data_IF_142657666771
#
_entry.id   IF_142657666771
#
_cell.length_a   1.000
_cell.length_b   1.000
_cell.length_c   1.000
_cell.angle_alpha   90.00
_cell.angle_beta   90.00
_cell.angle_gamma   90.00
#
_symmetry.space_group_name_H-M   'P 1'
#
loop_
_entity.id
_entity.type
_entity.pdbx_description
1 polymer ?
#
# COMPACT_ATOMS: atom_id res chain seq x y z
N UNK A 1 -77.46 -11.04 12.96
CA UNK A 1 -77.58 -12.18 13.04
C UNK A 1 -76.07 -12.85 12.98
N UNK A 2 -74.78 -13.29 13.99
CA UNK A 2 -74.77 -13.32 14.85
C UNK A 2 -73.26 -13.50 15.18
N UNK A 3 -73.16 -13.27 16.74
CA UNK A 3 -71.57 -13.71 17.55
C UNK A 3 -70.49 -13.63 16.62
N UNK A 4 -69.39 -12.78 16.84
CA UNK A 4 -68.64 -12.64 18.49
C UNK A 4 -67.81 -13.97 18.86
N UNK A 5 -66.64 -14.24 18.95
CA UNK A 5 -65.96 -14.74 19.98
C UNK A 5 -64.62 -14.72 19.77
N UNK A 6 -63.61 -14.18 20.58
CA UNK A 6 -62.19 -14.21 20.98
C UNK A 6 -62.59 -14.89 22.55
N UNK A 7 -62.02 -16.06 23.06
CA UNK A 7 -60.50 -15.68 23.70
C UNK A 7 -59.31 -16.52 23.34
N UNK A 8 -58.51 -15.98 24.60
CA UNK A 8 -57.46 -16.45 25.03
C UNK A 8 -56.02 -17.46 25.35
N UNK A 9 -55.34 -17.21 25.38
CA UNK A 9 -54.29 -17.25 25.97
C UNK A 9 -54.07 -19.05 26.79
N UNK A 10 -52.44 -19.50 26.44
CA UNK A 10 -51.90 -20.18 27.69
C UNK A 10 -50.63 -20.35 27.10
N UNK A 11 -49.37 -19.93 27.77
CA UNK A 11 -48.16 -20.31 28.44
C UNK A 11 -48.07 -21.58 29.01
N UNK A 12 -47.18 -22.38 29.11
CA UNK A 12 -46.82 -22.44 30.34
C UNK A 12 -45.37 -22.70 30.42
N UNK A 13 -44.62 -21.99 31.22
CA UNK A 13 -43.37 -22.51 31.94
C UNK A 13 -42.26 -23.04 30.98
N UNK A 14 -40.64 -22.56 30.88
CA UNK A 14 -39.72 -22.73 32.14
C UNK A 14 -39.12 -24.33 32.56
N UNK A 15 -37.83 -24.65 32.13
CA UNK A 15 -37.20 -25.55 33.48
C UNK A 15 -35.79 -24.82 32.86
N UNK A 16 -35.08 -24.01 33.79
CA UNK A 16 -33.91 -23.98 33.96
C UNK A 16 -32.80 -25.22 34.29
N UNK A 17 -31.85 -25.15 33.51
CA UNK A 17 -30.67 -26.53 34.43
C UNK A 17 -29.16 -25.87 34.52
N UNK A 18 -28.85 -25.55 35.25
CA UNK A 18 -27.27 -25.65 35.83
C UNK A 18 -26.28 -26.06 34.90
N UNK A 19 -25.11 -24.70 34.84
CA UNK A 19 -23.69 -24.93 35.02
C UNK A 19 -22.96 -26.43 34.72
N UNK A 20 -21.95 -26.44 34.19
CA UNK A 20 -20.93 -26.85 33.80
C UNK A 20 -19.46 -26.06 33.84
N UNK A 21 -19.04 -25.69 34.95
CA UNK A 21 -17.50 -24.99 34.86
C UNK A 21 -16.65 -26.30 35.14
N UNK A 22 -15.72 -25.67 33.46
CA UNK A 22 -14.20 -26.56 33.69
C UNK A 22 -13.38 -25.76 33.34
N UNK A 23 -12.48 -25.17 33.91
CA UNK A 23 -10.96 -24.34 34.13
C UNK A 23 -10.16 -25.18 33.24
N UNK A 24 -9.53 -24.35 32.49
CA UNK A 24 -8.44 -25.02 31.49
C UNK A 24 -7.78 -23.81 30.58
N UNK A 25 -7.14 -23.49 31.08
CA UNK A 25 -5.73 -22.22 30.86
C UNK A 25 -5.28 -21.79 29.37
N UNK A 26 -4.63 -20.75 29.75
CA UNK A 26 -4.18 -20.06 28.49
C UNK A 26 -3.30 -20.59 27.97
N UNK A 27 -3.10 -19.96 26.72
CA UNK A 27 -1.79 -18.84 26.01
C UNK A 27 -2.62 -17.76 25.19
N UNK A 28 -2.69 -16.54 25.61
CA UNK A 28 -1.31 -15.65 25.12
C UNK A 28 -1.12 -15.04 23.35
N UNK A 29 -2.27 -14.24 22.90
CA UNK A 29 -1.31 -13.96 21.69
C UNK A 29 -2.20 -11.97 21.72
N UNK A 30 -1.09 -11.69 21.99
CA UNK A 30 -0.53 -10.37 21.73
C UNK A 30 0.97 -10.42 21.39
N UNK A 31 1.00 -10.28 19.98
CA UNK A 31 2.18 -9.48 19.74
C UNK A 31 2.21 -9.20 18.31
N UNK A 32 2.08 -7.94 17.73
CA UNK A 32 2.28 -7.25 16.78
C UNK A 32 3.63 -7.62 15.98
N UNK A 33 3.90 -8.10 15.24
CA UNK A 33 5.61 -7.82 14.22
C UNK A 33 5.29 -6.99 13.49
N UNK A 34 6.08 -6.41 13.18
CA UNK A 34 6.37 -5.28 12.72
C UNK A 34 6.73 -5.95 11.22
N UNK A 35 6.96 -5.11 9.89
CA UNK A 35 7.11 -5.81 8.70
C UNK A 35 8.66 -6.06 8.36
N UNK A 36 8.80 -7.53 8.48
CA UNK A 36 10.14 -8.44 7.83
C UNK A 36 10.15 -8.04 6.47
N UNK A 37 11.75 -7.13 6.61
CA UNK A 37 12.01 -7.14 5.16
C UNK A 37 11.98 -8.26 4.04
N UNK A 38 11.56 -7.76 2.84
CA UNK A 38 11.82 -9.26 1.80
C UNK A 38 13.11 -9.66 1.55
N UNK A 39 14.25 -8.77 1.72
CA UNK A 39 15.54 -8.90 1.45
C UNK A 39 16.46 -9.61 2.40
N UNK A 40 16.17 -10.13 3.92
CA UNK A 40 16.55 -10.72 4.53
C UNK A 40 16.17 -12.33 4.55
N UNK A 41 15.14 -12.98 3.84
CA UNK A 41 15.06 -14.17 3.67
C UNK A 41 15.84 -15.05 2.67
N UNK A 42 16.99 -13.96 2.09
CA UNK A 42 17.83 -15.07 0.85
C UNK A 42 19.05 -14.80 1.46
N UNK A 43 19.58 -14.72 2.48
CA UNK A 43 21.37 -14.62 2.87
C UNK A 43 21.63 -16.21 3.07
N UNK A 44 22.44 -17.00 2.75
CA UNK A 44 22.95 -18.24 2.72
C UNK A 44 23.70 -18.08 3.90
N UNK A 45 23.74 -19.04 5.07
CA UNK A 45 24.59 -18.88 6.35
C UNK A 45 25.85 -19.59 5.49
N UNK A 46 26.94 -18.95 6.19
CA UNK A 46 28.65 -18.87 5.65
C UNK A 46 28.80 -19.23 7.66
N UNK A 47 28.77 -20.54 7.39
CA UNK A 47 29.81 -21.17 8.50
C UNK A 47 31.13 -20.91 8.78
N UNK A 48 31.65 -20.23 9.82
CA UNK A 48 33.07 -19.90 9.83
C UNK A 48 33.79 -20.33 11.45
N UNK A 49 33.98 -21.37 11.20
CA UNK A 49 34.50 -21.81 12.68
C UNK A 49 35.86 -21.04 13.08
N UNK A 50 35.84 -20.79 14.30
CA UNK A 50 36.58 -20.01 15.29
C UNK A 50 37.67 -20.91 15.80
N UNK A 51 38.73 -20.85 15.93
CA UNK A 51 39.77 -21.71 16.61
C UNK A 51 40.09 -20.77 17.92
N UNK A 52 40.42 -21.51 18.96
CA UNK A 52 40.33 -21.12 20.42
C UNK A 52 42.00 -20.77 20.60
N UNK A 53 42.13 -19.37 21.26
CA UNK A 53 43.68 -19.32 21.69
C UNK A 53 44.17 -19.23 22.96
N UNK A 54 44.52 -20.15 23.95
CA UNK A 54 45.19 -19.90 24.93
C UNK A 54 45.72 -18.82 26.31
N UNK A 55 45.28 -18.17 26.95
CA UNK A 55 45.93 -17.36 28.27
C UNK A 55 47.81 -17.07 27.91
N UNK A 56 47.63 -15.89 28.21
CA UNK A 56 49.18 -15.79 29.25
C UNK A 56 48.91 -14.08 29.57
N UNK A 57 48.50 -14.12 30.84
CA UNK A 57 49.38 -12.62 31.56
C UNK A 57 50.83 -12.48 31.37
N UNK A 58 50.34 -10.93 30.86
CA UNK A 58 51.93 -10.57 31.67
C UNK A 58 51.28 -9.01 31.80
N UNK A 59 52.04 -8.48 33.03
CA UNK A 59 51.83 -7.01 34.04
C UNK A 59 52.33 -6.37 33.45
N UNK A 60 52.56 -4.98 33.09
CA UNK A 60 52.98 -3.82 33.91
C UNK A 60 52.46 -2.73 33.07
N UNK A 61 52.61 -1.30 33.57
CA UNK A 61 52.61 -0.31 34.13
C UNK A 61 52.23 0.99 32.81
N UNK A 62 51.43 1.74 33.70
CA UNK A 62 51.16 2.97 33.71
C UNK A 62 51.88 4.25 33.38
N UNK A 63 51.85 4.55 32.49
CA UNK A 63 52.89 6.28 31.87
C UNK A 63 51.63 7.44 31.23
N UNK A 64 51.49 7.83 32.35
CA UNK A 64 51.00 9.12 32.16
C UNK A 64 51.56 10.24 31.25
N UNK A 65 51.17 10.66 30.17
CA UNK A 65 52.03 12.15 29.83
C UNK A 65 50.44 13.02 29.22
N UNK A 66 50.80 14.09 29.74
CA UNK A 66 50.11 15.34 29.48
C UNK A 66 49.14 15.63 28.55
N UNK A 67 48.42 16.16 28.85
CA UNK A 67 47.25 17.01 27.70
C UNK A 67 48.04 17.97 27.16
N UNK A 68 47.30 17.79 25.07
CA UNK A 68 47.61 19.17 24.54
C UNK A 68 45.94 18.89 24.05
N UNK A 69 45.42 20.48 24.21
CA UNK A 69 44.47 20.87 23.63
C UNK A 69 43.94 21.39 22.50
N UNK A 70 43.39 20.67 21.54
CA UNK A 70 42.90 21.04 20.16
C UNK A 70 42.48 20.06 19.60
N UNK A 71 40.78 19.14 20.38
CA UNK A 71 40.00 18.55 19.26
C UNK A 71 39.15 20.10 19.50
N UNK A 72 39.14 20.17 18.43
CA UNK A 72 37.99 21.40 17.63
C UNK A 72 37.02 19.67 17.81
N UNK A 73 35.62 19.95 18.64
CA UNK A 73 34.93 19.32 18.83
C UNK A 73 34.19 19.43 17.60
N UNK A 74 34.07 18.73 16.27
CA UNK A 74 33.23 19.05 15.10
C UNK A 74 32.24 17.68 15.47
N UNK A 75 31.55 18.41 16.24
CA UNK A 75 30.17 17.27 16.17
C UNK A 75 29.95 17.34 14.82
N UNK A 76 30.26 15.53 14.71
CA UNK A 76 30.02 14.59 13.97
C UNK A 76 28.95 14.15 13.91
N UNK A 77 27.66 15.53 13.78
CA UNK A 77 26.55 14.97 13.73
C UNK A 77 26.45 14.48 12.36
N UNK A 78 25.72 13.15 13.15
CA UNK A 78 25.87 11.97 11.90
C UNK A 78 25.05 12.08 10.94
N UNK A 79 24.99 13.38 10.05
CA UNK A 79 23.98 13.91 8.65
C UNK A 79 24.03 12.90 7.76
N UNK A 80 22.81 12.67 7.58
CA UNK A 80 22.54 11.72 6.33
C UNK A 80 23.47 12.23 5.35
N UNK A 81 24.44 11.90 4.43
CA UNK A 81 25.09 12.32 3.03
C UNK A 81 23.81 11.89 2.08
N UNK A 82 24.11 13.19 1.14
CA UNK A 82 23.25 13.06 -0.43
C UNK A 82 21.77 12.56 -0.03
N UNK A 83 20.97 13.49 1.19
CA UNK A 83 19.31 13.59 1.24
C UNK A 83 18.82 14.13 -0.16
N UNK A 84 17.75 12.89 -0.75
CA UNK A 84 17.05 13.22 -1.94
C UNK A 84 16.23 14.77 -1.69
N UNK A 85 16.19 15.21 -2.73
CA UNK A 85 14.69 16.54 -2.79
C UNK A 85 13.61 16.02 -2.33
N UNK A 86 13.35 16.26 -0.51
CA UNK A 86 11.97 15.43 -0.48
C UNK A 86 10.59 16.06 -0.77
N UNK A 87 10.89 17.84 -1.52
CA UNK A 87 9.74 18.85 -2.02
C UNK A 87 8.55 17.75 -2.07
N UNK A 88 8.66 17.12 -3.26
CA UNK A 88 7.95 16.20 -4.11
C UNK A 88 8.04 14.58 -4.16
N UNK A 89 6.90 14.19 -4.54
CA UNK A 89 7.27 12.35 -5.47
C UNK A 89 8.27 12.83 -6.02
N UNK A 90 8.32 13.08 -7.37
CA UNK A 90 8.85 13.43 -8.29
C UNK A 90 10.48 13.94 -8.51
N UNK A 91 10.45 14.88 -7.23
CA UNK A 91 11.87 15.34 -7.25
C UNK A 91 12.99 14.44 -6.64
N UNK A 92 12.56 13.38 -5.30
CA UNK A 92 12.91 12.20 -5.16
C UNK A 92 13.55 11.15 -5.87
N UNK A 93 12.96 10.74 -7.37
CA UNK A 93 13.75 10.00 -8.25
C UNK A 93 14.21 11.08 -9.41
N UNK A 94 15.41 11.81 -9.22
CA UNK A 94 15.98 12.61 -10.38
C UNK A 94 16.75 11.83 -11.59
N UNK A 95 17.17 10.71 -11.42
CA UNK A 95 17.99 9.78 -12.39
C UNK A 95 16.63 9.32 -13.88
N UNK A 96 15.44 8.92 -12.63
CA UNK A 96 14.18 8.76 -13.81
C UNK A 96 13.32 9.78 -14.31
N UNK A 97 13.24 10.71 -13.73
CA UNK A 97 12.18 11.66 -13.59
C UNK A 97 13.24 13.29 -14.01
N UNK A 98 13.69 13.21 -14.30
CA UNK A 98 14.65 14.39 -14.90
C UNK A 98 13.58 15.82 -14.45
N UNK A 99 13.00 15.52 -15.58
CA UNK A 99 12.23 16.81 -16.42
C UNK A 99 10.42 17.10 -15.13
N UNK A 100 10.63 16.42 -13.59
CA UNK A 100 9.77 16.51 -13.28
C UNK A 100 8.21 15.94 -13.87
N UNK A 101 6.77 16.53 -12.66
CA UNK A 101 5.92 16.10 -13.08
C UNK A 101 5.30 16.53 -14.34
N UNK A 102 4.32 15.85 -15.20
CA UNK A 102 3.31 16.23 -16.34
C UNK A 102 2.93 17.74 -15.78
N UNK A 103 3.05 18.63 -17.48
CA UNK A 103 3.48 18.24 -18.42
C UNK A 103 4.71 17.90 -18.39
N UNK A 104 5.57 18.78 -18.12
CA UNK A 104 6.38 18.24 -18.65
C UNK A 104 7.40 17.12 -18.66
N UNK A 105 6.91 16.18 -18.70
CA UNK A 105 7.43 14.75 -17.93
C UNK A 105 6.28 14.38 -18.89
N UNK A 106 6.54 13.13 -19.64
CA UNK A 106 4.99 12.35 -19.46
C UNK A 106 4.44 11.40 -18.71
N UNK A 107 3.05 11.28 -18.74
CA UNK A 107 2.11 10.84 -16.92
C UNK A 107 3.11 9.20 -17.27
N UNK A 108 3.05 8.63 -18.41
CA UNK A 108 3.86 7.21 -18.27
C UNK A 108 5.70 6.95 -17.71
N UNK A 109 5.21 6.33 -16.75
CA UNK A 109 6.93 6.26 -16.25
C UNK A 109 7.17 4.58 -16.37
N UNK A 110 8.18 4.30 -16.04
CA UNK A 110 9.15 3.09 -16.52
C UNK A 110 9.25 2.19 -14.64
N UNK A 111 8.23 1.65 -14.72
CA UNK A 111 8.05 1.02 -12.98
C UNK A 111 9.72 0.07 -12.88
N UNK A 112 10.20 0.20 -13.94
CA UNK A 112 11.62 -0.90 -13.99
C UNK A 112 12.74 -0.20 -13.85
N UNK A 113 12.46 1.25 -14.24
CA UNK A 113 13.89 1.72 -14.19
C UNK A 113 13.67 2.87 -12.67
N UNK A 114 12.27 3.18 -12.20
CA UNK A 114 11.82 3.52 -10.98
C UNK A 114 12.43 2.60 -9.76
N UNK A 115 11.98 1.55 -9.93
CA UNK A 115 12.26 0.44 -8.76
C UNK A 115 13.88 0.15 -8.69
N UNK A 116 14.78 0.28 -10.02
CA UNK A 116 15.93 0.75 -10.11
C UNK A 116 16.71 1.71 -9.12
N UNK A 117 16.08 2.53 -9.29
CA UNK A 117 16.43 4.14 -8.48
C UNK A 117 15.95 3.75 -7.18
N UNK A 118 14.65 3.39 -7.14
CA UNK A 118 14.10 3.34 -5.72
C UNK A 118 15.20 2.30 -4.47
N UNK A 119 15.70 1.48 -5.27
CA UNK A 119 16.34 0.42 -4.51
C UNK A 119 17.97 1.22 -4.25
N UNK A 120 18.28 1.99 -5.31
CA UNK A 120 19.61 2.60 -5.04
C UNK A 120 19.87 3.77 -4.07
N UNK A 121 18.54 4.14 -3.95
CA UNK A 121 18.19 5.32 -2.45
C UNK A 121 17.93 4.82 -1.41
N UNK A 122 17.54 3.54 -1.33
CA UNK A 122 17.06 3.11 -0.26
C UNK A 122 18.70 2.46 0.76
N UNK A 123 19.17 1.65 -0.41
CA UNK A 123 20.17 1.38 -0.26
C UNK A 123 21.39 2.10 0.57
N UNK A 124 21.44 3.45 0.53
CA UNK A 124 21.99 4.48 0.85
C UNK A 124 21.68 5.18 2.01
N UNK A 125 20.41 5.04 2.43
CA UNK A 125 19.54 5.66 3.22
C UNK A 125 19.02 5.05 4.10
N UNK A 126 19.27 3.44 4.24
CA UNK A 126 18.25 2.49 5.21
C UNK A 126 18.77 2.58 7.04
N UNK A 127 17.72 2.42 7.50
CA UNK A 127 17.80 2.93 9.10
C UNK A 127 18.74 2.41 10.16
N UNK A 128 19.27 0.98 9.31
CA UNK A 128 19.87 -0.50 9.72
C UNK A 128 22.02 0.26 10.15
N UNK A 129 21.82 0.97 8.88
CA UNK A 129 23.08 1.76 8.86
C UNK A 129 23.98 2.77 10.14
N UNK A 130 22.65 3.20 11.10
CA UNK A 130 22.68 4.67 12.12
C UNK A 130 22.22 3.55 13.31
N UNK A 131 23.30 3.53 14.02
CA UNK A 131 23.16 3.73 15.62
C UNK A 131 21.87 4.15 15.69
N UNK A 132 21.02 3.47 17.22
CA UNK A 132 19.96 4.27 17.85
C UNK A 132 20.12 5.86 18.29
N UNK A 133 18.81 6.62 17.93
CA UNK A 133 19.60 8.30 17.52
C UNK A 133 18.98 8.60 16.64
N UNK A 134 18.89 10.31 16.82
CA UNK A 134 18.46 11.02 15.91
C UNK A 134 18.53 10.91 14.46
N UNK A 135 19.74 10.60 14.12
CA UNK A 135 20.52 10.13 12.78
C UNK A 135 19.35 8.53 12.56
N UNK A 136 19.13 8.02 13.31
CA UNK A 136 18.25 6.79 12.44
C UNK A 136 17.09 7.24 12.73
N UNK A 137 16.63 8.00 13.39
CA UNK A 137 15.26 8.90 13.39
C UNK A 137 15.06 9.58 12.40
N UNK A 138 15.87 10.05 11.59
CA UNK A 138 15.57 10.96 10.13
C UNK A 138 15.94 9.60 8.82
N UNK A 139 16.69 9.01 9.06
CA UNK A 139 16.82 7.80 8.26
C UNK A 139 15.73 6.97 8.00
N UNK A 140 14.59 6.60 8.89
CA UNK A 140 13.37 6.25 9.28
C UNK A 140 12.64 6.91 8.28
N UNK A 141 12.76 8.20 8.45
CA UNK A 141 11.49 9.41 8.12
C UNK A 141 11.85 9.70 6.45
N UNK A 142 13.16 9.83 6.27
CA UNK A 142 13.62 9.47 4.64
C UNK A 142 13.00 8.37 4.26
N UNK A 143 13.57 6.96 4.58
CA UNK A 143 13.17 5.53 3.84
C UNK A 143 11.36 5.72 3.97
N UNK A 144 10.92 6.09 5.12
CA UNK A 144 8.99 5.98 4.68
C UNK A 144 8.66 6.59 3.63
N UNK A 145 9.21 7.92 3.27
CA UNK A 145 8.98 9.02 2.50
C UNK A 145 9.36 8.44 1.14
N UNK A 146 10.68 7.81 0.82
CA UNK A 146 10.91 7.19 -0.67
C UNK A 146 9.89 6.32 -0.89
N UNK A 147 9.79 5.10 0.18
CA UNK A 147 8.59 4.13 -0.22
C UNK A 147 7.51 4.90 -0.50
N UNK A 148 7.09 5.75 -0.26
CA UNK A 148 5.56 6.54 -0.07
C UNK A 148 5.65 6.70 -1.54
N UNK A 149 6.50 7.46 -1.87
CA UNK A 149 6.49 8.06 -3.60
C UNK A 149 6.72 7.16 -4.92
N UNK A 150 7.76 5.84 -3.83
CA UNK A 150 7.53 4.96 -5.34
C UNK A 150 6.27 4.23 -5.27
N UNK A 151 5.57 3.50 -4.09
CA UNK A 151 4.13 2.96 -4.08
C UNK A 151 3.02 3.76 -4.88
N UNK A 152 3.18 5.64 -4.75
CA UNK A 152 2.49 6.47 -5.09
C UNK A 152 2.62 6.88 -6.83
N UNK A 153 4.06 6.74 -6.88
CA UNK A 153 4.28 7.11 -8.90
C UNK A 153 4.32 5.55 -9.45
N UNK A 154 4.89 4.03 -8.24
CA UNK A 154 4.83 3.21 -9.24
C UNK A 154 2.78 2.71 -10.00
N UNK A 155 2.17 3.24 -8.90
CA UNK A 155 0.58 2.71 -9.47
C UNK A 155 0.07 3.47 -10.37
N UNK A 156 -0.45 3.59 -11.65
CA UNK A 156 -1.22 4.66 -12.29
C UNK A 156 -2.94 5.47 -11.29
N UNK A 157 -2.77 4.49 -10.98
CA UNK A 157 -4.22 5.62 -9.94
C UNK A 157 -3.59 6.29 -9.02
N UNK A 158 -2.91 5.45 -8.26
CA UNK A 158 -2.07 6.45 -7.40
C UNK A 158 -1.33 7.68 -7.21
N UNK A 159 -0.92 7.30 -8.89
CA UNK A 159 -0.19 8.49 -9.50
C UNK A 159 -0.90 9.60 -10.18
N UNK A 160 -2.26 9.08 -10.61
CA UNK A 160 -3.38 9.90 -11.26
C UNK A 160 -3.73 10.86 -10.10
N UNK A 161 -4.26 10.60 -9.15
CA UNK A 161 -4.60 10.97 -7.50
C UNK A 161 -3.99 12.47 -6.85
N UNK A 162 -2.50 11.86 -7.03
CA UNK A 162 -1.59 12.24 -6.13
C UNK A 162 -1.17 13.92 -7.53
N UNK A 163 -1.01 13.54 -8.77
CA UNK A 163 -1.20 14.84 -9.68
C UNK A 163 -2.62 15.98 -9.91
N UNK A 164 -3.14 14.82 -9.27
CA UNK A 164 -4.54 16.01 -9.68
C UNK A 164 -4.79 16.68 -7.75
N UNK A 165 -4.76 15.83 -7.17
CA UNK A 165 -4.47 16.43 -5.29
C UNK A 165 -3.35 17.69 -5.08
N UNK A 166 -2.20 17.11 -5.29
CA UNK A 166 -0.89 17.87 -4.91
C UNK A 166 -0.95 19.36 -5.95
N UNK A 167 -1.23 19.03 -7.04
CA UNK A 167 -0.84 20.09 -8.26
C UNK A 167 -1.83 20.80 -8.70
N UNK A 168 -3.44 20.27 -8.39
CA UNK A 168 -4.26 20.87 -9.48
C UNK A 168 -5.56 21.30 -8.17
N UNK A 169 -5.09 21.04 -6.75
CA UNK A 169 -6.12 20.73 -5.76
C UNK A 169 -7.67 20.36 -6.00
N UNK A 170 -7.65 19.28 -6.53
CA UNK A 170 -8.60 18.48 -7.52
C UNK A 170 -8.52 16.87 -6.37
N UNK A 171 -9.39 16.76 -5.54
CA UNK A 171 -9.62 16.02 -4.85
C UNK A 171 -10.30 14.55 -4.91
N UNK A 172 -10.40 13.92 -5.82
CA UNK A 172 -11.11 12.51 -6.78
C UNK A 172 -11.65 11.49 -5.38
N UNK A 173 -10.83 11.28 -4.38
CA UNK A 173 -10.93 10.33 -3.14
C UNK A 173 -11.72 10.72 -2.07
N UNK A 174 -12.13 12.22 -1.84
CA UNK A 174 -13.27 12.44 -1.07
C UNK A 174 -14.26 11.76 -1.02
N UNK A 175 -15.08 11.95 0.33
CA UNK A 175 -16.29 11.20 -0.09
C UNK A 175 -17.14 11.88 -0.68
N UNK A 176 -17.76 13.10 -0.42
CA UNK A 176 -17.93 14.12 -1.22
C UNK A 176 -17.80 14.33 -2.56
N UNK A 177 -16.80 14.13 -3.40
CA UNK A 177 -16.50 13.75 -4.40
C UNK A 177 -17.53 12.33 -5.25
N UNK A 178 -17.77 11.54 -4.73
CA UNK A 178 -18.66 11.00 -5.56
C UNK A 178 -19.76 11.34 -5.83
N UNK A 179 -20.49 12.07 -4.90
CA UNK A 179 -21.60 13.46 -4.65
C UNK A 179 -21.80 14.35 -6.43
N UNK A 180 -20.04 15.10 -6.09
CA UNK A 180 -19.30 15.99 -6.98
C UNK A 180 -18.71 15.51 -8.62
N UNK A 181 -18.15 14.11 -8.78
CA UNK A 181 -17.99 13.50 -9.93
C UNK A 181 -18.62 12.21 -10.18
N UNK A 182 -19.86 12.15 -10.73
CA UNK A 182 -20.78 11.70 -11.21
C UNK A 182 -20.10 10.89 -12.60
N UNK A 183 -19.93 9.48 -12.16
CA UNK A 183 -20.25 8.57 -13.72
C UNK A 183 -20.26 9.04 -14.95
N UNK A 184 -19.70 9.07 -16.07
CA UNK A 184 -20.44 9.23 -16.96
C UNK A 184 -21.92 8.00 -17.25
N UNK A 185 -22.76 8.21 -18.18
CA UNK A 185 -23.81 6.87 -18.06
C UNK A 185 -23.23 5.61 -18.89
N UNK A 186 -22.09 6.03 -19.51
CA UNK A 186 -21.60 4.30 -19.85
C UNK A 186 -20.53 3.95 -19.14
N UNK A 187 -19.98 4.67 -18.98
CA UNK A 187 -19.13 3.59 -18.05
C UNK A 187 -19.97 2.85 -16.79
N UNK A 188 -21.39 3.91 -16.08
CA UNK A 188 -21.82 3.37 -15.05
C UNK A 188 -23.04 1.92 -15.63
N UNK A 189 -23.43 1.97 -16.87
CA UNK A 189 -24.01 0.74 -17.73
C UNK A 189 -23.15 -0.54 -17.74
N UNK A 190 -21.57 0.18 -18.08
CA UNK A 190 -20.81 -1.20 -18.20
C UNK A 190 -20.13 -1.80 -16.79
N UNK A 191 -20.35 -1.25 -15.50
CA UNK A 191 -20.27 -1.53 -14.18
C UNK A 191 -21.24 -2.15 -13.82
N UNK A 192 -22.91 -1.59 -13.92
CA UNK A 192 -23.96 -3.01 -14.18
C UNK A 192 -24.02 -3.81 -14.71
N UNK A 193 -23.51 -4.03 -15.87
CA UNK A 193 -23.18 -5.07 -17.13
C UNK A 193 -22.72 -6.27 -16.07
N UNK A 194 -21.73 -5.67 -15.70
CA UNK A 194 -20.35 -6.50 -14.97
C UNK A 194 -21.15 -7.19 -13.73
N UNK A 195 -21.77 -6.63 -12.69
CA UNK A 195 -21.90 -6.67 -11.48
C UNK A 195 -23.63 -7.72 -11.74
N UNK A 196 -24.51 -7.38 -12.95
CA UNK A 196 -25.62 -8.24 -13.57
C UNK A 196 -24.82 -10.02 -14.18
N UNK A 197 -23.37 -9.50 -14.76
CA UNK A 197 -23.15 -11.04 -14.71
C UNK A 197 -22.53 -11.88 -13.83
N UNK A 198 -22.02 -11.29 -13.54
CA UNK A 198 -21.60 -11.80 -12.13
C UNK A 198 -22.49 -12.82 -11.02
N UNK A 199 -23.87 -11.53 -11.01
CA UNK A 199 -25.08 -12.29 -10.32
C UNK A 199 -25.32 -13.26 -10.94
N UNK A 200 -25.34 -13.60 -12.28
CA UNK A 200 -25.95 -14.49 -13.05
C UNK A 200 -25.19 -15.64 -13.34
N UNK A 201 -23.94 -15.51 -12.87
CA UNK A 201 -22.77 -16.55 -13.11
C UNK A 201 -23.05 -17.79 -11.53
N UNK A 202 -23.41 -16.98 -10.74
CA UNK A 202 -23.54 -17.45 -9.12
C UNK A 202 -22.80 -18.74 -8.73
N UNK A 203 -23.36 -19.92 -9.08
CA UNK A 203 -22.48 -21.44 -8.86
C UNK A 203 -22.40 -22.40 -9.83
N UNK A 204 -22.74 -21.64 -11.52
CA UNK A 204 -23.02 -22.65 -12.33
C UNK A 204 -21.93 -23.15 -12.84
N UNK A 205 -22.20 -24.49 -13.52
CA UNK A 205 -20.92 -25.29 -14.10
C UNK A 205 -20.24 -24.34 -15.19
N UNK A 206 -19.43 -23.80 -15.10
CA UNK A 206 -18.71 -22.79 -16.04
C UNK A 206 -18.33 -21.26 -15.46
N UNK A 207 -19.22 -21.35 -14.32
CA UNK A 207 -18.57 -19.85 -13.33
C UNK A 207 -17.15 -19.32 -13.85
N UNK A 208 -16.05 -20.25 -13.49
CA UNK A 208 -14.66 -20.17 -13.32
C UNK A 208 -14.53 -19.27 -14.93
N UNK A 209 -15.02 -20.20 -15.58
CA UNK A 209 -14.22 -19.94 -17.16
C UNK A 209 -15.04 -18.13 -16.95
N UNK A 210 -16.44 -17.96 -17.08
CA UNK A 210 -17.09 -16.37 -17.35
C UNK A 210 -16.45 -15.57 -16.15
N UNK A 211 -15.74 -15.86 -15.16
CA UNK A 211 -14.79 -15.06 -14.03
C UNK A 211 -14.21 -14.40 -14.93
N UNK A 212 -13.10 -15.45 -15.64
CA UNK A 212 -12.09 -15.49 -15.87
C UNK A 212 -11.70 -14.44 -17.28
N UNK A 213 -13.11 -14.64 -17.88
CA UNK A 213 -13.18 -13.84 -18.88
C UNK A 213 -13.47 -12.64 -18.60
N UNK A 214 -14.03 -12.61 -17.48
CA UNK A 214 -14.71 -10.96 -17.01
C UNK A 214 -12.82 -10.31 -16.40
N UNK A 215 -12.01 -10.89 -15.98
CA UNK A 215 -11.17 -10.37 -15.66
C UNK A 215 -10.05 -9.94 -16.28
N UNK A 216 -10.07 -10.68 -17.68
CA UNK A 216 -9.02 -9.81 -18.87
C UNK A 216 -9.87 -8.78 -19.59
N UNK A 217 -11.03 -8.71 -19.94
CA UNK A 217 -11.76 -7.32 -20.01
C UNK A 217 -11.63 -6.50 -19.15
N UNK A 218 -11.63 -7.04 -18.10
CA UNK A 218 -11.31 -5.86 -16.80
C UNK A 218 -10.00 -5.23 -17.50
N UNK A 219 -8.95 -5.99 -17.53
CA UNK A 219 -7.69 -5.21 -17.41
C UNK A 219 -7.31 -5.02 -18.93
N UNK A 220 -8.40 -5.21 -19.79
CA UNK A 220 -8.37 -4.75 -21.18
C UNK A 220 -8.91 -3.23 -20.97
N UNK A 221 -9.49 -2.87 -20.51
CA UNK A 221 -10.15 -2.00 -19.87
C UNK A 221 -9.22 -0.38 -18.89
N UNK A 222 -8.75 -1.53 -18.02
CA UNK A 222 -7.63 -1.15 -17.42
C UNK A 222 -6.55 -0.02 -18.26
N UNK A 223 -6.09 -1.27 -19.08
CA UNK A 223 -4.84 -0.69 -20.09
C UNK A 223 -4.99 0.68 -20.69
N UNK A 224 -6.77 0.35 -21.72
CA UNK A 224 -6.82 1.98 -22.34
C UNK A 224 -7.10 2.81 -21.38
N UNK A 225 -8.15 3.06 -20.29
CA UNK A 225 -7.95 3.70 -19.23
C UNK A 225 -6.67 4.55 -18.97
N UNK A 226 -5.85 3.69 -18.34
CA UNK A 226 -4.26 4.35 -18.72
C UNK A 226 -4.14 5.12 -19.58
N UNK A 227 -3.94 4.60 -20.57
CA UNK A 227 -3.78 5.12 -22.13
C UNK A 227 -4.06 6.87 -22.45
N UNK A 228 -6.04 6.49 -22.17
CA UNK A 228 -6.74 7.77 -21.90
C UNK A 228 -6.11 8.87 -20.94
N UNK A 229 -6.09 8.69 -19.67
CA UNK A 229 -5.31 9.36 -18.79
C UNK A 229 -3.73 10.24 -19.24
N UNK A 230 -2.77 9.32 -19.53
CA UNK A 230 -2.28 9.67 -19.66
C UNK A 230 -2.20 10.54 -20.52
N UNK A 231 -2.37 10.37 -22.29
CA UNK A 231 -2.70 11.39 -22.85
C UNK A 231 -3.21 12.74 -22.34
N UNK A 232 -4.34 12.38 -21.67
CA UNK A 232 -5.00 13.69 -21.05
C UNK A 232 -3.90 14.57 -20.21
N UNK A 233 -3.06 13.85 -19.15
CA UNK A 233 -1.90 14.90 -18.60
C UNK A 233 -1.12 15.11 -19.05
N UNK A 234 -0.95 14.79 -20.27
CA UNK A 234 0.33 15.25 -21.47
C UNK A 234 -0.08 16.53 -22.54
N UNK A 235 -1.56 16.56 -22.81
CA UNK A 235 -2.20 17.46 -23.02
C UNK A 235 -2.23 18.71 -21.94
N UNK A 236 -2.59 18.37 -20.89
CA UNK A 236 -2.68 19.63 -20.24
C UNK A 236 -4.66 19.54 -19.77
N UNK A 237 -4.97 18.49 -20.21
CA UNK A 237 -6.59 18.24 -19.73
C UNK A 237 -7.15 17.80 -18.87
N UNK A 238 -7.20 18.33 -17.48
CA UNK A 238 -7.34 18.26 -16.62
C UNK A 238 -8.85 17.47 -16.35
N UNK A 239 -9.86 17.85 -17.27
CA UNK A 239 -11.02 17.96 -16.53
C UNK A 239 -11.11 16.29 -17.26
N UNK A 240 -11.15 15.98 -18.39
CA UNK A 240 -10.83 14.18 -19.21
C UNK A 240 -10.00 13.69 -17.96
N UNK A 241 -8.69 14.08 -17.06
CA UNK A 241 -8.08 13.41 -16.53
C UNK A 241 -8.37 13.27 -15.67
N UNK A 242 -9.37 14.26 -14.95
CA UNK A 242 -10.28 14.12 -13.85
C UNK A 242 -11.09 12.61 -14.26
N UNK A 243 -11.95 12.93 -14.95
CA UNK A 243 -13.13 11.78 -15.69
C UNK A 243 -12.16 9.94 -15.61
N UNK A 244 -11.25 10.43 -16.40
CA UNK A 244 -10.89 9.18 -16.32
C UNK A 244 -10.16 8.33 -14.93
N UNK A 245 -9.98 9.68 -14.45
CA UNK A 245 -9.10 8.34 -13.06
C UNK A 245 -9.93 8.29 -11.98
N UNK A 246 -11.40 8.86 -11.74
CA UNK A 246 -12.84 8.41 -11.32
C UNK A 246 -13.09 7.09 -11.94
N UNK A 247 -12.93 6.84 -13.22
CA UNK A 247 -13.20 5.43 -13.82
C UNK A 247 -12.20 4.89 -13.88
N UNK A 248 -11.23 4.62 -14.34
CA UNK A 248 -9.80 4.36 -13.27
C UNK A 248 -10.18 3.20 -12.25
N UNK A 249 -10.53 4.47 -11.17
CA UNK A 249 -11.25 3.85 -9.84
C UNK A 249 -11.77 2.53 -9.77
N UNK A 250 -12.90 2.83 -10.35
CA UNK A 250 -13.80 1.29 -10.93
C UNK A 250 -13.54 0.32 -10.95
N UNK A 251 -13.03 0.13 -12.29
CA UNK A 251 -12.28 -1.06 -12.70
C UNK A 251 -11.14 -1.72 -11.75
N UNK A 252 -10.66 -1.01 -11.11
CA UNK A 252 -9.99 -1.56 -9.63
C UNK A 252 -10.60 -1.91 -8.55
N UNK A 253 -11.84 -1.00 -8.53
CA UNK A 253 -12.86 -1.80 -7.85
C UNK A 253 -13.38 -3.34 -8.11
N UNK A 254 -13.51 -3.47 -9.44
CA UNK A 254 -14.31 -4.37 -10.21
C UNK A 254 -12.94 -5.39 -10.37
N UNK A 255 -11.43 -5.23 -10.78
CA UNK A 255 -10.90 -6.20 -10.71
C UNK A 255 -10.46 -6.63 -8.94
N UNK A 256 -10.54 -5.75 -8.02
CA UNK A 256 -10.20 -6.37 -6.52
C UNK A 256 -11.84 -7.45 -6.08
N UNK A 257 -13.12 -7.22 -6.73
CA UNK A 257 -14.53 -8.43 -6.07
C UNK A 257 -13.91 -9.72 -7.04
N UNK A 258 -13.80 -8.97 -8.42
CA UNK A 258 -13.22 -10.62 -9.27
C UNK A 258 -12.35 -11.47 -8.60
N UNK A 259 -11.24 -10.80 -8.15
CA UNK A 259 -9.92 -11.53 -7.63
C UNK A 259 -10.64 -12.53 -6.25
N UNK A 260 -11.42 -11.56 -5.50
CA UNK A 260 -11.80 -11.93 -4.45
C UNK A 260 -13.45 -13.43 -4.53
N UNK A 261 -13.88 -13.16 -5.87
CA UNK A 261 -15.03 -13.72 -6.13
C UNK A 261 -14.90 -15.36 -5.93
N UNK A 262 -15.56 -16.39 -5.51
CA UNK A 262 -15.69 -17.57 -4.87
C UNK A 262 -16.69 -17.97 -5.50
N UNK A 263 -16.85 -19.34 -6.25
CA UNK A 263 -18.22 -20.42 -6.70
C UNK A 263 -19.06 -20.35 -5.37
N UNK A 264 -20.42 -19.53 -5.81
CA UNK A 264 -21.51 -19.45 -5.17
C UNK A 264 -21.19 -17.97 -4.19
N UNK A 265 -20.59 -16.62 -4.47
CA UNK A 265 -20.69 -15.57 -4.52
C UNK A 265 -21.58 -14.57 -6.00
N UNK A 266 -22.86 -14.03 -5.25
CA UNK A 266 -23.75 -13.40 -6.28
C UNK A 266 -23.52 -12.35 -6.16
N UNK A 267 -22.72 -11.90 -5.40
CA UNK A 267 -22.45 -10.17 -4.88
C UNK A 267 -20.75 -9.80 -4.79
N UNK A 268 -20.34 -8.97 -5.54
CA UNK A 268 -19.13 -8.39 -5.03
C UNK A 268 -19.55 -7.17 -4.74
N UNK A 269 -18.92 -6.44 -3.57
CA UNK A 269 -18.83 -5.03 -2.56
C UNK A 269 -17.76 -4.31 -3.67
N UNK A 270 -18.47 -3.50 -4.57
CA UNK A 270 -18.06 -2.89 -4.50
C UNK A 270 -17.36 -1.62 -3.86
N UNK A 271 -16.07 -1.43 -2.88
CA UNK A 271 -15.72 -0.28 -1.86
C UNK A 271 -15.80 1.27 -2.45
N UNK A 272 -16.90 1.93 -2.25
CA UNK A 272 -16.80 3.34 -2.55
C UNK A 272 -15.83 4.38 -2.13
#
# INVERSE_FOLDING_TARGET
>A
MTASLRPQRLLPRLSSATSRTTSGTRPSFLDQTPGTCLICQFRPQSTIRVPRVHHLQQTRRFASTSSSPNATTTDNNGTIQNIPDITNHYTIFPKTLPAGPPPSSPFHISVSDLRREFLQLQGTIHPDKYPPGPSKQQAEALSARINEAYRTLSDPLARAQYLLREMHDIDVTAEDGAAHHALDPETLMEVMEVQETIEEVGAEPGAESTIAELKKQNETRVVECVEKLANAFDAGDLESARQECVRLRFWYNIAQGLKEWEPGLTEIRLVH
#
